data_IF_415847111228
#
_entry.id   IF_415847111228
#
_cell.length_a   1.000
_cell.length_b   1.000
_cell.length_c   1.000
_cell.angle_alpha   90.00
_cell.angle_beta   90.00
_cell.angle_gamma   90.00
#
_symmetry.space_group_name_H-M   'P 1'
#
loop_
_entity.id
_entity.type
_entity.pdbx_description
1 polymer ?
#
# COMPACT_ATOMS: atom_id res chain seq x y z
N UNK A 1 -9.63 18.36 -33.06
CA UNK A 1 -8.60 18.59 -32.69
C UNK A 1 -8.42 19.10 -31.40
N UNK A 2 -7.03 18.43 -31.12
CA UNK A 2 -6.91 18.47 -29.35
C UNK A 2 -6.12 19.66 -29.01
N UNK A 3 -6.57 20.45 -27.93
CA UNK A 3 -5.87 21.57 -28.09
C UNK A 3 -5.22 21.90 -26.70
N UNK A 4 -4.13 21.42 -26.32
CA UNK A 4 -3.17 21.43 -25.21
C UNK A 4 -3.06 22.80 -24.45
N UNK A 5 -3.44 24.02 -25.09
CA UNK A 5 -3.71 25.20 -24.45
C UNK A 5 -4.89 25.75 -23.05
N UNK A 6 -5.50 24.14 -23.40
CA UNK A 6 -7.02 24.64 -22.13
C UNK A 6 -6.27 24.03 -21.13
N UNK A 7 -5.32 23.17 -21.11
CA UNK A 7 -4.60 22.67 -20.14
C UNK A 7 -3.62 23.99 -18.99
N UNK A 8 -4.43 23.73 -17.28
CA UNK A 8 -3.43 24.34 -16.69
C UNK A 8 -2.59 23.61 -15.72
N UNK A 9 -1.08 23.43 -16.41
CA UNK A 9 0.25 22.95 -15.82
C UNK A 9 0.86 23.17 -14.11
N UNK A 10 0.06 23.89 -13.80
CA UNK A 10 0.11 24.41 -12.70
C UNK A 10 -0.74 23.50 -11.71
N UNK A 11 -2.02 23.49 -12.11
CA UNK A 11 -2.97 22.16 -11.25
C UNK A 11 -2.43 21.25 -11.88
N UNK A 12 -1.91 20.71 -12.96
CA UNK A 12 -1.53 19.34 -13.13
C UNK A 12 0.05 19.33 -12.05
N UNK A 13 0.22 20.07 -11.88
CA UNK A 13 1.92 20.18 -11.04
C UNK A 13 1.34 20.04 -9.91
N UNK A 14 0.10 20.61 -9.04
CA UNK A 14 -0.45 20.64 -7.86
C UNK A 14 -0.89 19.09 -7.25
N UNK A 15 -1.24 18.56 -8.63
CA UNK A 15 -2.34 17.48 -8.23
C UNK A 15 -1.21 16.25 -8.15
N UNK A 16 0.04 16.21 -9.05
CA UNK A 16 1.19 15.41 -9.37
C UNK A 16 1.60 15.44 -7.81
N UNK A 17 1.53 16.62 -6.89
CA UNK A 17 2.63 16.91 -5.41
C UNK A 17 1.35 15.85 -4.73
N UNK A 18 -0.09 16.33 -4.64
CA UNK A 18 -1.17 15.87 -4.01
C UNK A 18 -0.96 13.86 -3.92
N UNK A 19 -1.47 14.06 -5.38
CA UNK A 19 -0.92 12.12 -5.26
C UNK A 19 0.08 11.77 -5.06
N UNK A 20 1.54 12.01 -5.12
CA UNK A 20 2.57 11.83 -4.34
C UNK A 20 2.33 11.36 -3.06
N UNK A 21 1.93 12.90 -1.99
CA UNK A 21 1.94 12.69 -0.79
C UNK A 21 0.50 11.41 -0.36
N UNK A 22 -0.41 11.91 -0.56
CA UNK A 22 -0.98 10.52 0.04
C UNK A 22 -0.63 9.11 -0.49
N UNK A 23 -0.09 8.97 -1.69
CA UNK A 23 0.34 7.68 -1.94
C UNK A 23 1.74 7.60 -0.77
N UNK A 24 2.50 8.51 -0.49
CA UNK A 24 3.76 8.37 0.26
C UNK A 24 3.29 8.30 1.53
N UNK A 25 2.56 9.11 2.53
CA UNK A 25 1.80 8.95 3.76
C UNK A 25 1.21 7.68 3.79
N UNK A 26 0.15 7.26 2.72
CA UNK A 26 -0.49 5.93 3.15
C UNK A 26 0.02 4.61 2.82
N UNK A 27 1.52 5.21 2.32
CA UNK A 27 2.51 4.07 2.21
C UNK A 27 3.21 4.01 3.54
N UNK A 28 3.68 4.64 3.90
CA UNK A 28 4.82 4.84 5.55
C UNK A 28 3.12 4.33 6.50
N UNK A 29 2.08 4.78 6.33
CA UNK A 29 1.45 4.18 7.46
C UNK A 29 0.98 2.65 7.67
N UNK A 30 1.17 2.32 6.22
CA UNK A 30 0.22 0.67 5.72
C UNK A 30 1.43 0.03 6.11
N UNK A 31 2.67 0.55 5.81
CA UNK A 31 4.05 -0.15 6.16
C UNK A 31 4.14 -0.91 7.90
N UNK A 32 3.76 0.86 8.61
CA UNK A 32 4.03 0.32 9.93
C UNK A 32 2.83 0.15 10.70
N UNK A 33 1.89 -0.41 9.81
CA UNK A 33 0.82 -1.11 10.83
C UNK A 33 0.61 -2.84 10.22
N UNK A 34 0.97 -2.82 8.74
CA UNK A 34 1.14 -3.65 8.20
C UNK A 34 1.97 -4.66 8.60
N UNK A 35 3.66 -4.32 8.35
CA UNK A 35 4.23 -5.26 8.62
C UNK A 35 4.15 -5.96 10.00
N UNK A 36 3.85 -5.54 11.25
CA UNK A 36 3.50 -6.31 12.42
C UNK A 36 2.63 -6.93 12.19
N UNK A 37 1.72 -6.44 11.39
CA UNK A 37 0.32 -7.34 11.43
C UNK A 37 0.73 -8.94 10.84
N UNK A 38 1.59 -8.74 9.09
CA UNK A 38 2.07 -9.58 9.17
C UNK A 38 3.10 -10.25 9.39
N UNK A 39 3.86 -10.20 10.11
CA UNK A 39 5.27 -10.96 11.15
C UNK A 39 3.86 -11.38 12.15
N UNK A 40 2.66 -10.74 12.69
CA UNK A 40 1.95 -11.66 13.76
C UNK A 40 1.43 -12.67 13.01
N UNK A 41 0.55 -12.52 12.06
CA UNK A 41 -0.10 -13.45 11.33
C UNK A 41 0.76 -15.13 11.06
N UNK A 42 2.58 -14.45 10.11
CA UNK A 42 3.01 -15.79 10.07
C UNK A 42 3.54 -16.28 11.29
N UNK A 43 4.34 -16.04 12.51
CA UNK A 43 4.63 -16.19 13.53
C UNK A 43 3.42 -17.19 14.39
N UNK A 44 1.95 -17.05 14.39
CA UNK A 44 0.80 -17.46 15.17
C UNK A 44 0.48 -18.65 13.86
N UNK A 45 0.60 -18.33 12.76
CA UNK A 45 0.37 -20.32 11.87
C UNK A 45 0.86 -21.25 12.54
N UNK A 46 0.20 -21.92 11.54
CA UNK A 46 -0.01 -23.82 12.15
C UNK A 46 1.72 -23.87 11.88
N UNK A 47 2.42 -24.53 12.71
CA UNK A 47 3.67 -25.02 12.79
C UNK A 47 4.95 -23.91 13.05
N UNK A 48 4.84 -22.68 12.89
CA UNK A 48 5.60 -21.69 13.41
C UNK A 48 6.03 -21.31 15.13
N UNK A 49 6.80 -20.30 14.88
CA UNK A 49 6.96 -19.95 16.27
C UNK A 49 6.39 -19.97 17.51
N UNK A 50 5.57 -19.15 17.45
CA UNK A 50 3.95 -18.86 18.46
C UNK A 50 2.84 -19.83 18.14
N UNK A 51 2.79 -20.94 17.03
CA UNK A 51 1.99 -21.25 16.77
C UNK A 51 0.62 -21.43 17.86
N UNK A 52 -0.34 -20.38 17.09
CA UNK A 52 -1.56 -20.42 18.15
C UNK A 52 -3.16 -20.33 17.22
N UNK A 53 -3.83 -21.35 17.19
CA UNK A 53 -4.35 -21.30 15.82
C UNK A 53 -6.06 -20.26 15.98
N UNK A 54 -5.89 -19.99 17.33
CA UNK A 54 -7.57 -19.01 17.50
C UNK A 54 -6.58 -17.59 17.56
N UNK A 55 -5.80 -16.90 17.71
CA UNK A 55 -5.40 -15.79 17.17
C UNK A 55 -4.80 -15.91 15.59
N UNK A 56 -4.33 -16.82 14.90
CA UNK A 56 -4.25 -17.05 13.33
C UNK A 56 -5.73 -16.50 12.87
N UNK A 57 -6.60 -17.44 13.12
CA UNK A 57 -7.98 -17.69 12.55
C UNK A 57 -8.97 -15.79 12.45
N UNK A 58 -8.46 -15.62 13.60
CA UNK A 58 -9.26 -13.90 13.71
C UNK A 58 -8.69 -13.13 13.18
N UNK A 59 -7.10 -13.18 13.25
CA UNK A 59 -6.57 -12.25 12.71
C UNK A 59 -6.58 -12.13 11.12
N UNK A 60 -6.20 -13.74 10.73
CA UNK A 60 -6.13 -14.07 9.54
C UNK A 60 -8.16 -13.45 8.41
N UNK A 61 -9.22 -14.11 9.57
CA UNK A 61 -10.25 -13.77 9.02
C UNK A 61 -10.84 -11.90 8.67
N UNK A 62 -10.44 -11.11 10.20
CA UNK A 62 -9.92 -9.49 9.70
C UNK A 62 -9.75 -9.69 8.77
N UNK A 63 -8.54 -9.45 8.54
CA UNK A 63 -7.47 -8.94 7.49
C UNK A 63 -7.76 -9.67 6.20
N UNK A 64 -9.02 -10.96 5.89
CA UNK A 64 -9.71 -11.14 4.50
C UNK A 64 -10.74 -10.49 4.24
N UNK A 65 -11.21 -10.25 5.73
CA UNK A 65 -12.67 -9.55 5.50
C UNK A 65 -12.49 -7.80 4.57
N UNK A 66 -11.59 -7.53 5.41
CA UNK A 66 -10.96 -5.95 5.17
C UNK A 66 -10.72 -5.96 3.91
N UNK A 67 -10.16 -6.93 3.12
CA UNK A 67 -9.75 -7.26 1.80
C UNK A 67 -10.74 -7.42 0.64
N UNK A 68 -11.98 -8.02 1.01
CA UNK A 68 -12.87 -8.19 0.80
C UNK A 68 -13.80 -6.67 -0.20
N UNK A 69 -13.77 -6.26 0.42
CA UNK A 69 -14.39 -4.62 0.51
C UNK A 69 -14.06 -4.04 -0.74
N UNK A 70 -14.41 -3.95 -1.54
CA UNK A 70 -14.33 -3.09 -2.28
C UNK A 70 -13.87 -1.22 -2.40
N UNK A 71 -12.70 -0.97 -2.61
CA UNK A 71 -12.13 0.10 -2.05
C UNK A 71 -13.18 1.60 -2.61
N UNK A 72 -13.39 1.38 -3.43
CA UNK A 72 -14.50 2.52 -3.29
C UNK A 72 -15.40 2.44 -2.82
N UNK A 73 -16.19 1.24 -2.03
CA UNK A 73 -17.22 1.29 -1.24
C UNK A 73 -16.33 1.46 0.32
N UNK A 74 -15.32 0.70 0.11
CA UNK A 74 -14.88 1.30 1.88
C UNK A 74 -14.77 3.08 1.90
N UNK A 75 -14.00 3.34 0.61
CA UNK A 75 -13.95 4.97 0.85
C UNK A 75 -15.26 5.69 1.46
N UNK A 76 -16.32 5.08 0.78
CA UNK A 76 -17.55 5.79 1.12
C UNK A 76 -17.94 5.58 2.87
N UNK A 77 -17.69 4.59 2.91
CA UNK A 77 -18.12 3.74 4.50
C UNK A 77 -17.61 4.09 5.88
N UNK A 78 -16.09 4.65 5.12
CA UNK A 78 -15.05 5.56 5.85
C UNK A 78 -15.35 6.88 6.37
N UNK A 79 -15.98 7.38 5.63
CA UNK A 79 -16.16 8.87 5.40
C UNK A 79 -16.58 8.95 6.96
N UNK A 80 -17.29 8.70 7.81
CA UNK A 80 -17.65 9.23 9.43
C UNK A 80 -16.57 9.16 10.23
N UNK A 81 -15.72 8.22 10.10
CA UNK A 81 -14.36 7.64 11.10
C UNK A 81 -13.22 8.88 10.41
N UNK A 82 -13.33 8.55 9.24
CA UNK A 82 -12.17 9.54 8.59
C UNK A 82 -12.37 11.24 9.14
N UNK A 83 -13.85 11.75 9.28
CA UNK A 83 -13.80 13.01 9.58
C UNK A 83 -13.82 13.14 11.33
N UNK A 84 -13.97 11.70 12.00
CA UNK A 84 -13.39 11.82 13.59
C UNK A 84 -11.91 11.73 13.73
N UNK A 85 -11.43 11.75 12.69
CA UNK A 85 -9.58 11.44 12.89
C UNK A 85 -8.81 12.29 12.13
N UNK A 86 -9.33 13.25 11.32
CA UNK A 86 -8.39 13.66 10.21
C UNK A 86 -9.52 15.34 10.19
N UNK A 87 -10.91 15.82 10.87
CA UNK A 87 -11.73 16.56 10.87
C UNK A 87 -12.23 17.02 9.24
N UNK A 88 -11.22 16.15 8.52
CA UNK A 88 -12.22 16.30 6.98
C UNK A 88 -12.03 14.90 5.88
N UNK A 89 -13.38 14.79 5.39
CA UNK A 89 -13.47 13.50 4.58
C UNK A 89 -12.74 13.97 2.81
N UNK A 90 -12.24 14.76 2.58
CA UNK A 90 -12.30 15.44 1.14
C UNK A 90 -10.41 15.92 1.23
N UNK A 91 -10.00 16.02 0.02
CA UNK A 91 -8.39 16.20 -0.08
C UNK A 91 -7.36 15.08 0.15
N UNK A 92 -6.30 15.50 0.10
CA UNK A 92 -4.99 14.78 0.32
C UNK A 92 -5.64 14.29 1.86
N UNK A 93 -5.66 14.61 3.18
CA UNK A 93 -5.82 14.69 4.37
C UNK A 93 -6.87 13.81 4.44
N UNK A 94 -7.85 13.89 4.17
CA UNK A 94 -9.45 12.76 4.09
C UNK A 94 -8.92 11.76 3.66
N UNK A 95 -8.20 11.09 2.27
CA UNK A 95 -7.84 9.92 1.59
C UNK A 95 -7.36 9.13 2.60
N UNK A 96 -6.46 9.85 3.49
CA UNK A 96 -5.12 9.34 4.15
C UNK A 96 -5.82 7.35 4.85
N UNK A 97 -6.44 8.35 5.66
CA UNK A 97 -7.04 6.77 6.61
C UNK A 97 -7.78 5.69 5.86
N UNK A 98 -8.88 5.72 4.95
CA UNK A 98 -9.11 4.74 4.21
C UNK A 98 -8.14 4.19 3.17
N UNK A 99 -7.29 5.28 2.48
CA UNK A 99 -5.88 4.25 1.77
C UNK A 99 -5.39 3.48 2.87
N UNK A 100 -4.93 4.13 4.10
CA UNK A 100 -4.18 3.04 5.15
C UNK A 100 -4.99 1.58 5.55
N UNK A 101 -6.22 1.72 5.96
CA UNK A 101 -7.13 1.12 6.13
C UNK A 101 -7.52 -0.32 4.96
N UNK A 102 -7.53 0.15 3.87
CA UNK A 102 -7.90 -0.55 2.61
C UNK A 102 -6.40 -1.53 2.10
N UNK A 103 -5.44 -1.04 2.57
CA UNK A 103 -3.84 -1.50 1.96
C UNK A 103 -3.46 -2.38 3.12
N UNK A 104 -3.43 -1.77 4.68
CA UNK A 104 -2.93 -2.77 5.16
C UNK A 104 -2.97 -3.82 5.69
N UNK A 105 -3.99 -4.26 5.36
CA UNK A 105 -4.59 -5.80 5.51
C UNK A 105 -3.90 -6.57 4.42
N UNK A 106 -3.87 -5.69 2.72
CA UNK A 106 -3.62 -6.44 1.89
C UNK A 106 -1.45 -6.69 1.73
N UNK A 107 -1.06 -5.78 2.76
CA UNK A 107 0.32 -5.13 2.95
C UNK A 107 0.77 -6.64 3.93
N UNK A 108 -0.02 -6.83 5.13
CA UNK A 108 0.07 -7.90 6.04
C UNK A 108 0.15 -9.23 5.17
N UNK A 109 -0.78 -9.17 4.25
CA UNK A 109 -1.16 -10.74 3.69
C UNK A 109 0.48 -11.02 2.74
N UNK A 110 0.95 -10.13 1.71
CA UNK A 110 2.08 -10.04 1.18
C UNK A 110 3.55 -10.49 2.46
N UNK A 111 3.24 -9.74 3.38
CA UNK A 111 4.42 -9.82 4.26
C UNK A 111 4.53 -11.55 5.16
N UNK A 112 3.12 -12.06 5.56
CA UNK A 112 2.94 -13.52 5.67
C UNK A 112 3.72 -14.26 4.56
N UNK A 113 2.80 -14.17 3.28
CA UNK A 113 3.50 -15.26 2.21
C UNK A 113 5.12 -15.14 2.21
N UNK A 114 5.84 -13.93 1.93
CA UNK A 114 7.14 -13.72 1.59
C UNK A 114 7.96 -14.24 3.17
N UNK A 115 7.39 -14.24 3.95
CA UNK A 115 8.12 -14.70 5.61
C UNK A 115 8.19 -16.29 5.58
N UNK A 116 6.77 -16.69 4.74
CA UNK A 116 7.03 -18.37 4.24
C UNK A 116 7.28 -19.02 3.65
N UNK A 117 8.15 -17.99 2.25
CA UNK A 117 9.25 -18.22 1.37
C UNK A 117 10.48 -18.95 2.22
N UNK A 118 10.83 -18.47 3.51
CA UNK A 118 12.14 -18.72 3.97
C UNK A 118 11.82 -19.75 4.13
N UNK A 119 13.44 -20.41 4.17
CA UNK A 119 13.56 -22.09 4.32
C UNK A 119 13.56 -22.44 6.03
N UNK A 120 12.74 -23.24 6.33
CA UNK A 120 12.79 -24.16 7.59
C UNK A 120 13.79 -24.07 8.35
N UNK A 121 15.13 -24.62 7.73
CA UNK A 121 16.20 -24.99 8.19
C UNK A 121 16.76 -23.39 8.94
N UNK A 122 16.43 -22.34 8.37
CA UNK A 122 16.98 -21.13 9.01
C UNK A 122 16.56 -20.90 10.16
N UNK A 123 14.92 -21.29 10.52
CA UNK A 123 14.28 -21.37 12.18
C UNK A 123 14.81 -22.48 13.01
N UNK A 124 14.54 -23.63 12.19
CA UNK A 124 15.15 -25.04 12.99
C UNK A 124 16.83 -24.34 13.66
N UNK A 125 17.85 -23.96 13.02
CA UNK A 125 19.01 -23.90 13.39
C UNK A 125 19.10 -22.57 14.33
N UNK A 126 18.20 -21.46 14.03
CA UNK A 126 18.04 -20.30 14.96
C UNK A 126 17.68 -21.23 16.83
N UNK A 127 16.32 -22.00 16.53
CA UNK A 127 16.40 -22.73 17.76
C UNK A 127 16.96 -23.40 18.19
N UNK A 128 18.23 -24.21 17.52
CA UNK A 128 18.61 -25.02 18.14
C UNK A 128 19.81 -24.80 18.70
N UNK A 129 20.16 -23.51 18.07
CA UNK A 129 21.31 -22.09 19.06
C UNK A 129 20.53 -21.79 20.05
N UNK A 130 19.42 -22.11 20.47
CA UNK A 130 18.74 -21.65 21.66
C UNK A 130 18.46 -19.60 22.07
N UNK A 131 17.98 -19.21 20.19
CA UNK A 131 17.87 -18.18 19.99
C UNK A 131 16.58 -17.40 20.45
N UNK A 132 16.25 -16.47 21.10
CA UNK A 132 14.67 -16.15 21.34
C UNK A 132 13.69 -15.30 20.46
N UNK A 133 12.52 -15.38 20.55
CA UNK A 133 11.59 -15.45 18.97
C UNK A 133 12.22 -14.38 18.67
N UNK A 134 12.24 -12.68 19.22
CA UNK A 134 12.48 -11.46 18.84
C UNK A 134 13.90 -11.54 18.13
N UNK A 135 14.76 -12.70 18.22
CA UNK A 135 16.38 -12.76 17.91
C UNK A 135 16.25 -13.06 16.67
N UNK A 136 15.72 -13.89 16.48
CA UNK A 136 15.23 -14.89 15.20
C UNK A 136 14.45 -14.18 14.47
N UNK A 137 13.15 -12.92 14.66
CA UNK A 137 12.65 -12.19 13.79
C UNK A 137 13.62 -11.02 13.66
N UNK A 138 14.31 -10.44 13.97
CA UNK A 138 15.25 -9.43 13.82
C UNK A 138 16.60 -10.01 12.99
N UNK A 139 17.07 -10.96 13.65
CA UNK A 139 18.75 -11.39 13.32
C UNK A 139 18.37 -12.43 11.76
N UNK A 140 17.09 -13.12 11.90
CA UNK A 140 17.24 -13.76 10.50
C UNK A 140 16.19 -13.66 9.79
N UNK A 141 15.09 -13.83 10.31
CA UNK A 141 13.54 -13.60 9.21
C UNK A 141 13.72 -12.63 8.47
N UNK A 142 13.69 -10.98 9.09
CA UNK A 142 13.76 -9.90 8.54
C UNK A 142 15.06 -9.71 7.51
N UNK A 143 16.10 -9.68 7.83
CA UNK A 143 17.05 -10.33 6.86
C UNK A 143 16.77 -10.82 5.56
N UNK A 144 16.83 -11.89 5.98
CA UNK A 144 16.44 -12.99 4.34
C UNK A 144 15.67 -12.40 3.39
N UNK A 145 14.17 -11.82 4.65
CA UNK A 145 12.77 -11.93 3.57
C UNK A 145 13.31 -10.06 3.11
N UNK A 146 15.04 -9.92 2.59
CA UNK A 146 14.52 -8.09 2.96
C UNK A 146 14.06 -8.33 1.35
N UNK A 147 14.38 -8.61 0.17
CA UNK A 147 14.35 -8.61 -1.28
C UNK A 147 12.94 -8.23 -1.56
N UNK A 148 11.98 -9.77 -0.66
CA UNK A 148 10.62 -10.10 -1.20
C UNK A 148 9.81 -9.14 -0.12
N UNK A 149 10.06 -8.47 0.80
CA UNK A 149 9.55 -7.30 1.69
C UNK A 149 9.64 -5.85 0.88
N UNK A 150 10.81 -5.37 -0.19
CA UNK A 150 11.15 -4.59 -0.72
C UNK A 150 9.66 -4.55 -2.20
N UNK A 151 9.55 -5.92 -2.44
CA UNK A 151 9.56 -6.38 -3.58
C UNK A 151 7.82 -5.82 -3.22
N UNK A 152 6.87 -6.46 -2.50
CA UNK A 152 5.57 -6.24 -1.55
C UNK A 152 5.37 -4.92 -1.10
N UNK A 153 6.51 -3.82 -0.62
CA UNK A 153 6.39 -2.82 -0.45
C UNK A 153 6.14 -2.04 -2.04
N UNK A 154 6.92 -2.31 -3.28
CA UNK A 154 6.69 -1.61 -4.39
C UNK A 154 5.39 -1.81 -4.71
N UNK A 155 5.00 -3.33 -4.60
CA UNK A 155 3.31 -3.76 -5.05
C UNK A 155 2.79 -2.76 -4.23
N UNK A 156 2.60 -2.67 -3.00
CA UNK A 156 1.88 -1.75 -2.25
C UNK A 156 1.93 -0.59 -2.74
N UNK A 157 2.90 0.61 -3.11
CA UNK A 157 2.76 1.73 -3.48
C UNK A 157 2.03 1.78 -5.22
N UNK A 158 2.72 1.11 -5.80
CA UNK A 158 1.29 1.05 -6.81
C UNK A 158 -0.29 0.75 -6.61
N UNK A 159 -0.18 -0.59 -5.83
CA UNK A 159 -1.28 -0.43 -5.77
C UNK A 159 -2.49 0.68 -4.88
N UNK A 160 -1.84 1.29 -3.99
CA UNK A 160 -1.61 2.92 -3.36
C UNK A 160 -2.25 3.69 -4.32
N UNK A 161 -1.19 4.13 -5.56
CA UNK A 161 -1.53 4.62 -6.67
C UNK A 161 -2.54 4.70 -7.04
N UNK A 162 -2.78 3.56 -7.15
CA UNK A 162 -4.11 3.55 -8.11
C UNK A 162 -5.52 3.84 -7.14
N UNK A 163 -5.34 3.66 -5.76
CA UNK A 163 -6.71 3.59 -4.88
C UNK A 163 -6.43 4.98 -4.77
N UNK A 164 -5.49 5.78 -5.11
CA UNK A 164 -5.16 7.60 -4.53
C UNK A 164 -6.22 8.14 -6.03
N UNK A 165 -5.92 7.48 -6.95
CA UNK A 165 -6.63 8.09 -8.73
C UNK A 165 -8.17 7.35 -7.96
N UNK A 166 -8.51 6.53 -7.42
CA UNK A 166 -9.84 6.11 -6.99
C UNK A 166 -10.33 7.08 -5.92
N UNK A 167 -9.96 7.81 -5.16
CA UNK A 167 -10.39 8.55 -4.40
C UNK A 167 -10.67 10.13 -5.09
N UNK A 168 -10.27 10.20 -6.14
CA UNK A 168 -10.48 11.71 -7.06
C UNK A 168 -12.29 11.64 -7.08
N UNK A 169 -12.66 10.14 -7.12
CA UNK A 169 -14.23 10.20 -7.57
C UNK A 169 -15.04 10.87 -6.24
N UNK A 170 -14.60 10.90 -4.83
CA UNK A 170 -14.77 11.39 -4.04
C UNK A 170 -14.59 12.98 -3.40
N UNK A 171 -14.02 13.74 -3.95
CA UNK A 171 -12.75 14.25 -3.59
C UNK A 171 -11.99 14.54 -3.40
N UNK A 172 -11.18 13.42 -3.27
CA UNK A 172 -9.97 12.88 -2.65
C UNK A 172 -8.31 14.05 -2.99
N UNK A 173 -8.89 15.09 -4.24
CA UNK A 173 -7.57 15.77 -4.53
C UNK A 173 -6.65 14.60 -5.73
N UNK A 174 -5.62 15.20 -5.63
CA UNK A 174 -4.63 14.49 -6.89
C UNK A 174 -4.84 14.54 -8.35
N UNK A 175 -4.15 13.70 -9.27
CA UNK A 175 -4.57 13.38 -10.36
C UNK A 175 -5.74 12.75 -10.90
N UNK A 176 -6.58 12.39 -9.61
CA UNK A 176 -7.68 11.11 -10.37
C UNK A 176 -8.81 12.60 -10.18
N UNK A 177 -8.90 13.25 -9.02
CA UNK A 177 -9.78 13.89 -9.05
C UNK A 177 -9.88 15.39 -10.30
N UNK A 178 -8.40 15.52 -10.45
CA UNK A 178 -8.58 16.28 -11.87
C UNK A 178 -8.70 15.38 -12.68
N UNK A 179 -8.52 14.31 -13.14
CA UNK A 179 -9.20 13.53 -14.37
C UNK A 179 -10.75 13.28 -14.46
N UNK A 180 -11.14 13.17 -13.02
CA UNK A 180 -12.76 13.06 -12.87
C UNK A 180 -13.49 14.12 -13.20
N UNK A 181 -12.76 15.61 -12.52
CA UNK A 181 -13.52 16.54 -12.36
C UNK A 181 -13.58 17.39 -13.25
N UNK A 182 -12.56 17.33 -14.46
CA UNK A 182 -12.12 18.28 -15.42
C UNK A 182 -12.43 17.65 -16.79
N UNK A 183 -11.63 15.89 -17.24
CA UNK A 183 -11.76 14.82 -18.02
C UNK A 183 -12.92 14.42 -18.29
N UNK A 184 -13.46 14.41 -16.96
CA UNK A 184 -14.49 12.78 -17.86
C UNK A 184 -16.28 13.85 -17.48
N UNK A 185 -16.37 15.17 -16.56
CA UNK A 185 -17.50 15.78 -16.19
C UNK A 185 -17.48 16.75 -16.85
N UNK A 186 -16.58 17.58 -17.11
CA UNK A 186 -16.19 18.75 -18.11
C UNK A 186 -16.22 18.40 -19.74
N UNK A 187 -15.94 17.11 -19.85
CA UNK A 187 -15.32 16.65 -21.62
C UNK A 187 -14.15 17.39 -21.92
N UNK A 188 -12.96 17.92 -20.85
CA UNK A 188 -11.81 17.83 -21.42
C UNK A 188 -10.97 16.93 -21.55
N UNK A 189 -10.65 16.63 -22.69
CA UNK A 189 -10.20 15.07 -23.14
C UNK A 189 -8.28 15.09 -22.84
N UNK A 190 -8.31 16.67 -23.46
CA UNK A 190 -6.61 16.64 -23.15
C UNK A 190 -6.33 16.87 -21.90
N UNK A 191 -7.12 17.23 -20.39
CA UNK A 191 -6.60 16.94 -19.26
C UNK A 191 -6.93 15.22 -18.82
N UNK A 192 -7.70 14.77 -19.66
CA UNK A 192 -8.09 13.45 -19.08
C UNK A 192 -6.44 12.37 -19.46
N UNK A 193 -5.89 12.64 -20.94
CA UNK A 193 -4.80 12.32 -21.92
C UNK A 193 -3.86 12.33 -20.52
N UNK A 194 -3.57 13.71 -20.41
CA UNK A 194 -2.33 14.32 -19.19
C UNK A 194 -2.39 13.65 -18.14
N UNK A 195 -2.93 13.42 -17.37
CA UNK A 195 -3.42 13.29 -16.08
C UNK A 195 -3.09 11.48 -15.86
N UNK A 196 -3.82 11.10 -17.07
CA UNK A 196 -3.47 9.65 -17.38
C UNK A 196 -1.71 9.21 -17.80
N UNK A 197 -1.26 9.75 -18.91
CA UNK A 197 0.01 9.63 -19.17
C UNK A 197 0.91 9.93 -18.20
N UNK A 198 0.22 11.11 -17.19
CA UNK A 198 1.15 11.74 -15.71
C UNK A 198 1.33 10.24 -15.06
N UNK A 199 0.14 9.86 -14.68
CA UNK A 199 -0.19 8.53 -13.45
C UNK A 199 0.66 7.24 -14.30
N UNK A 200 0.94 6.99 -15.29
CA UNK A 200 1.24 6.08 -15.75
C UNK A 200 2.91 6.66 -15.49
N UNK A 201 3.47 7.66 -16.04
CA UNK A 201 5.03 7.47 -15.62
C UNK A 201 4.91 7.52 -14.59
N UNK A 202 4.43 8.07 -13.28
CA UNK A 202 4.71 7.51 -11.87
C UNK A 202 4.36 6.63 -11.69
N UNK A 203 3.74 5.90 -11.96
CA UNK A 203 3.85 4.05 -11.29
C UNK A 203 4.76 3.03 -12.21
N UNK A 204 5.74 4.14 -13.44
CA UNK A 204 6.65 3.31 -14.07
C UNK A 204 7.93 3.57 -13.14
N UNK A 205 7.91 4.87 -12.93
CA UNK A 205 9.24 5.44 -11.81
C UNK A 205 9.00 4.52 -10.56
N UNK A 206 7.79 4.45 -10.10
CA UNK A 206 7.60 3.17 -8.89
C UNK A 206 8.35 1.78 -9.15
N UNK A 207 7.63 1.40 -10.45
CA UNK A 207 8.40 0.17 -10.67
C UNK A 207 9.92 -0.26 -10.54
N UNK A 208 10.15 0.76 -11.35
CA UNK A 208 11.46 0.68 -11.56
C UNK A 208 12.85 1.03 -10.09
N UNK A 209 12.38 1.87 -9.65
CA UNK A 209 13.04 2.09 -8.22
C UNK A 209 13.18 1.06 -7.49
N UNK A 210 11.40 0.44 -7.30
CA UNK A 210 11.17 -0.63 -6.62
C UNK A 210 11.88 -1.93 -6.99
N UNK A 211 12.63 -2.07 -8.42
CA UNK A 211 12.90 -3.37 -8.90
C UNK A 211 14.40 -3.28 -8.66
N UNK A 212 14.80 -2.08 -9.23
CA UNK A 212 16.40 -1.60 -8.14
C UNK A 212 16.86 -2.15 -7.15
N UNK A 213 15.78 -1.44 -6.18
CA UNK A 213 16.15 -1.73 -4.62
C UNK A 213 16.03 -3.16 -4.56
N UNK A 214 15.14 -4.00 -5.14
CA UNK A 214 14.93 -5.57 -4.76
C UNK A 214 16.29 -6.14 -5.07
N UNK A 215 16.58 -5.82 -6.52
CA UNK A 215 17.86 -6.35 -7.43
C UNK A 215 19.60 -6.17 -6.47
N UNK A 216 18.89 -4.75 -5.51
CA UNK A 216 20.07 -4.32 -4.92
C UNK A 216 20.46 -4.79 -3.69
N UNK A 217 19.15 -5.85 -3.01
CA UNK A 217 19.44 -6.62 -1.41
C UNK A 217 19.44 -7.90 -2.15
N UNK A 218 19.01 -8.14 -3.80
CA UNK A 218 18.95 -9.72 -3.86
C UNK A 218 20.51 -10.30 -3.51
N UNK A 219 21.11 -11.01 -2.75
CA UNK A 219 22.11 -12.02 -2.79
C UNK A 219 22.27 -12.95 -3.78
N UNK A 220 23.52 -12.76 -4.45
CA UNK A 220 23.66 -13.71 -5.44
C UNK A 220 24.37 -15.23 -4.89
#
# INVERSE_FOLDING_TARGET
MIDFSVIDWGDIGQATLETLAMTGLSLFFTVLIGLPLGILLFLTARKQLLAQRGIYLVLSLAVNVLRSVPFLILLIVMIPITLLLVGTSLGVEGSIPPLVIGTAPFFARLVENVLREIDRGVLEACQAMGAKTHQIIFGALLPEALPGLLAAVTITAITLMSYAAMSGVIGGGGLGDLAIRYGYQRFQTEVMIVTVAVLVVLVQLLQFFGDRLVLHFTRK
#
